data_IF_487087652548
#
_entry.id   IF_487087652548
#
_cell.length_a   1.000
_cell.length_b   1.000
_cell.length_c   1.000
_cell.angle_alpha   90.00
_cell.angle_beta   90.00
_cell.angle_gamma   90.00
#
_symmetry.space_group_name_H-M   'P 1'
#
loop_
_entity.id
_entity.type
_entity.pdbx_description
1 polymer ?
#
# COMPACT_ATOMS: atom_id res chain seq x y z
N UNK A 1 11.10 7.44 29.78
CA UNK A 1 11.22 8.16 28.58
C UNK A 1 10.63 7.34 27.18
N UNK A 2 9.80 7.86 26.63
CA UNK A 2 9.42 7.21 25.37
C UNK A 2 10.81 7.37 24.63
N UNK A 3 11.21 6.91 23.96
CA UNK A 3 12.21 7.52 22.40
C UNK A 3 11.32 7.26 21.50
N UNK A 4 10.80 8.63 20.94
CA UNK A 4 10.00 9.35 19.82
C UNK A 4 10.77 8.94 18.73
N UNK A 5 10.37 8.19 17.31
CA UNK A 5 10.80 8.07 16.10
C UNK A 5 10.80 9.71 15.39
N UNK A 6 11.02 9.93 14.46
CA UNK A 6 10.95 11.26 13.48
C UNK A 6 9.15 11.08 12.88
N UNK A 7 8.59 10.03 12.88
CA UNK A 7 7.36 9.80 12.67
C UNK A 7 6.43 10.04 13.93
N UNK A 8 6.81 9.92 14.84
CA UNK A 8 6.31 9.90 16.10
C UNK A 8 5.67 11.66 16.09
N UNK A 9 7.07 11.89 16.24
CA UNK A 9 7.68 13.19 16.43
C UNK A 9 6.53 14.35 15.19
N UNK A 10 6.33 13.75 14.08
CA UNK A 10 5.75 14.49 13.16
C UNK A 10 4.25 13.96 13.87
N UNK A 11 3.68 12.63 13.80
CA UNK A 11 2.39 12.38 14.27
C UNK A 11 1.49 13.29 15.42
N UNK A 12 2.64 13.46 16.41
CA UNK A 12 2.01 14.40 17.83
C UNK A 12 1.96 15.93 17.32
N UNK A 13 2.51 16.78 16.49
CA UNK A 13 2.35 17.93 16.04
C UNK A 13 1.18 17.66 14.62
N UNK A 14 0.82 17.13 13.97
CA UNK A 14 0.06 16.66 13.31
C UNK A 14 -2.00 16.59 14.34
N UNK A 15 -1.31 15.76 15.14
CA UNK A 15 -2.65 15.63 16.25
C UNK A 15 -3.00 16.18 17.41
N UNK A 16 -2.18 17.84 17.02
CA UNK A 16 -2.11 18.55 18.51
C UNK A 16 -4.03 19.40 18.61
N UNK A 17 -4.40 19.93 17.21
CA UNK A 17 -5.35 20.92 17.64
C UNK A 17 -6.26 19.60 17.95
N UNK A 18 -6.21 18.32 17.86
CA UNK A 18 -7.81 17.09 17.92
C UNK A 18 -7.03 17.00 19.50
N UNK A 19 -6.04 16.90 19.89
CA UNK A 19 -5.61 16.73 21.43
C UNK A 19 -5.88 18.41 22.15
N UNK A 20 -5.99 19.42 21.42
CA UNK A 20 -6.11 20.19 22.47
C UNK A 20 -8.05 20.40 22.17
N UNK A 21 -8.55 20.53 21.20
CA UNK A 21 -10.04 19.90 21.63
C UNK A 21 -10.73 19.07 22.14
N UNK A 22 -9.85 17.83 22.41
CA UNK A 22 -10.10 16.44 23.43
C UNK A 22 -9.94 17.56 25.07
N UNK A 23 -8.70 17.90 25.51
CA UNK A 23 -8.64 18.55 27.04
C UNK A 23 -9.44 19.90 26.96
N UNK A 24 -9.99 20.59 25.99
CA UNK A 24 -10.90 21.50 26.12
C UNK A 24 -12.41 20.94 26.02
N UNK A 25 -12.55 20.01 25.90
CA UNK A 25 -13.99 19.22 25.79
C UNK A 25 -14.62 18.79 27.13
N UNK A 26 -13.29 19.01 28.00
CA UNK A 26 -14.04 18.66 29.67
C UNK A 26 -14.41 20.05 30.43
N UNK A 27 -14.13 21.36 29.88
CA UNK A 27 -14.67 22.41 30.17
C UNK A 27 -16.23 22.82 29.37
N UNK A 28 -15.95 22.43 28.02
CA UNK A 28 -17.29 22.66 26.89
C UNK A 28 -18.25 21.63 27.15
N UNK A 29 -17.92 20.69 27.78
CA UNK A 29 -19.21 19.65 28.20
C UNK A 29 -19.97 18.82 26.92
N UNK A 30 -18.64 18.35 26.19
CA UNK A 30 -18.91 17.57 24.99
C UNK A 30 -19.50 16.37 25.28
N UNK A 31 -20.42 15.51 24.77
CA UNK A 31 -20.76 14.45 24.48
C UNK A 31 -19.64 12.97 24.72
N UNK A 32 -20.10 12.65 25.47
CA UNK A 32 -19.27 11.19 25.45
C UNK A 32 -18.90 10.54 23.56
N UNK A 33 -19.72 10.88 22.63
CA UNK A 33 -19.77 10.67 21.44
C UNK A 33 -19.19 11.50 20.52
N UNK A 34 -18.61 12.52 20.77
CA UNK A 34 -17.76 13.47 20.35
C UNK A 34 -16.69 12.94 20.80
N UNK A 35 -16.42 13.25 22.21
CA UNK A 35 -14.93 12.89 22.75
C UNK A 35 -14.31 11.56 21.77
N UNK A 36 -15.44 10.58 22.00
CA UNK A 36 -14.86 9.26 21.60
C UNK A 36 -14.60 9.72 19.97
N UNK A 37 -15.36 10.60 18.98
CA UNK A 37 -14.85 10.91 17.54
C UNK A 37 -13.52 11.44 17.55
N UNK A 38 -13.53 12.30 18.34
CA UNK A 38 -11.88 13.49 18.41
C UNK A 38 -11.20 12.06 18.58
N UNK A 39 -10.92 11.40 19.51
CA UNK A 39 -9.76 9.91 19.97
C UNK A 39 -9.66 9.47 18.50
N UNK A 40 -10.92 8.43 17.84
CA UNK A 40 -10.75 8.14 17.11
C UNK A 40 -10.48 8.84 15.55
N UNK A 41 -10.49 10.03 15.44
CA UNK A 41 -9.72 11.23 14.62
C UNK A 41 -8.16 11.19 14.89
N UNK A 42 -7.72 11.46 15.84
CA UNK A 42 -6.31 11.30 16.33
C UNK A 42 -5.75 9.78 15.76
N UNK A 43 -6.38 8.79 16.10
CA UNK A 43 -5.74 7.12 15.82
C UNK A 43 -5.49 7.02 14.45
N UNK A 44 -6.57 7.72 13.30
CA UNK A 44 -6.58 7.77 11.78
C UNK A 44 -5.28 8.77 11.87
N UNK A 45 -4.81 9.94 11.97
CA UNK A 45 -4.09 11.20 12.03
C UNK A 45 -2.91 10.23 12.10
N UNK A 46 -2.76 10.03 13.31
CA UNK A 46 -1.43 8.70 13.63
C UNK A 46 -1.12 7.45 12.92
N UNK A 47 -2.45 6.86 12.28
CA UNK A 47 -1.84 5.54 11.53
C UNK A 47 -1.54 6.37 10.27
N UNK A 48 -2.01 7.40 9.34
CA UNK A 48 -1.44 8.07 8.19
C UNK A 48 0.02 8.50 8.55
N UNK A 49 0.40 9.30 9.47
CA UNK A 49 1.50 9.81 9.75
C UNK A 49 2.74 8.75 9.72
N UNK A 50 2.36 7.47 9.71
CA UNK A 50 3.22 6.50 10.13
C UNK A 50 3.82 6.00 11.86
N UNK A 51 2.89 6.73 12.48
CA UNK A 51 3.34 6.63 14.27
C UNK A 51 3.47 5.11 14.67
N UNK A 52 4.15 5.12 15.57
CA UNK A 52 4.15 3.75 16.68
C UNK A 52 3.07 3.38 17.02
N UNK A 53 2.53 1.85 17.25
CA UNK A 53 2.10 1.92 18.04
C UNK A 53 1.99 1.94 19.41
N UNK A 54 3.43 2.31 20.00
CA UNK A 54 3.12 2.57 21.27
C UNK A 54 3.13 4.02 21.46
N UNK A 55 3.22 4.89 20.39
CA UNK A 55 2.73 6.12 21.08
C UNK A 55 0.90 5.70 20.96
N UNK A 56 0.23 5.68 19.63
CA UNK A 56 -0.99 5.49 19.93
C UNK A 56 -1.58 4.49 21.33
N UNK A 57 -0.86 3.69 21.81
CA UNK A 57 -1.44 3.28 23.23
C UNK A 57 -0.72 4.03 24.57
N UNK A 58 -0.04 5.24 24.47
CA UNK A 58 0.35 6.14 25.29
C UNK A 58 -0.19 6.90 25.41
N UNK A 59 -0.59 7.49 23.70
CA UNK A 59 -1.01 9.13 23.46
C UNK A 59 -1.86 9.75 24.52
N UNK A 60 -3.22 8.98 25.23
CA UNK A 60 -3.80 9.57 25.95
C UNK A 60 -4.28 8.40 27.39
N UNK A 61 -4.51 9.71 28.38
CA UNK A 61 -4.15 8.74 29.89
C UNK A 61 -5.44 8.26 30.07
N UNK A 62 -6.95 8.61 29.57
CA UNK A 62 -8.24 8.14 29.90
C UNK A 62 -8.24 6.57 28.76
N UNK A 63 -8.61 6.00 29.99
CA UNK A 63 -8.59 4.27 28.95
C UNK A 63 -9.46 4.19 28.08
N UNK A 64 -10.98 4.95 28.06
CA UNK A 64 -11.96 4.46 27.37
C UNK A 64 -11.43 5.72 25.55
N UNK A 65 -11.26 7.01 26.09
CA UNK A 65 -10.67 7.43 24.66
C UNK A 65 -9.58 6.92 24.10
N UNK A 66 -8.33 6.46 24.61
CA UNK A 66 -7.47 5.25 24.71
C UNK A 66 -8.20 4.12 23.72
N UNK A 67 -8.88 3.66 23.79
CA UNK A 67 -9.34 2.08 23.04
C UNK A 67 -9.68 2.66 22.00
N UNK A 68 -10.95 3.93 22.00
CA UNK A 68 -11.15 4.22 20.71
C UNK A 68 -10.27 4.69 19.87
N UNK A 69 -9.14 5.39 20.29
CA UNK A 69 -7.80 5.95 19.28
C UNK A 69 -7.19 4.60 18.52
N UNK A 70 -7.23 3.76 19.28
CA UNK A 70 -6.27 2.21 19.27
C UNK A 70 -7.23 1.36 18.18
N UNK A 71 -8.12 1.16 18.45
CA UNK A 71 -8.93 0.50 17.58
C UNK A 71 -9.18 1.35 15.57
N UNK A 72 -9.39 2.39 15.73
CA UNK A 72 -9.14 3.03 14.82
C UNK A 72 -7.47 3.51 14.08
N UNK A 73 -7.02 3.53 15.35
CA UNK A 73 -5.60 3.63 14.77
C UNK A 73 -5.28 2.39 13.81
N UNK A 74 -5.65 1.01 14.78
CA UNK A 74 -5.29 -0.13 14.20
C UNK A 74 -6.18 -0.62 12.72
N UNK A 75 -7.18 -0.15 12.58
CA UNK A 75 -8.36 -0.29 11.41
C UNK A 75 -7.74 0.25 10.13
N UNK A 76 -7.35 1.46 10.49
CA UNK A 76 -6.50 2.78 9.42
C UNK A 76 -5.12 2.57 8.53
N UNK A 77 -4.35 1.45 10.21
CA UNK A 77 -2.78 0.87 9.27
C UNK A 77 -3.46 -0.29 8.36
N UNK A 78 -4.44 -1.25 8.79
CA UNK A 78 -4.97 -2.42 7.83
C UNK A 78 -4.94 -1.65 6.50
N UNK A 79 -5.90 -0.59 6.56
CA UNK A 79 -6.61 -0.03 5.57
C UNK A 79 -5.32 0.41 4.15
N UNK A 80 -4.70 0.96 5.14
CA UNK A 80 -3.01 1.84 4.57
C UNK A 80 -2.35 0.63 3.93
N UNK A 81 -2.11 -0.55 4.74
CA UNK A 81 -1.73 -1.94 4.18
C UNK A 81 -2.52 -2.89 2.94
N UNK A 82 -3.79 -2.77 3.25
CA UNK A 82 -3.90 -3.04 2.17
C UNK A 82 -4.13 -2.40 0.97
N UNK A 83 -4.48 -1.34 0.81
CA UNK A 83 -4.25 -0.38 -0.21
C UNK A 83 -2.53 -0.30 -0.52
N UNK A 84 -1.04 -0.87 0.01
CA UNK A 84 -0.35 -0.81 -0.44
C UNK A 84 -0.01 -2.31 -1.20
N UNK A 85 -0.48 -3.27 -0.79
CA UNK A 85 -0.57 -4.53 -1.06
C UNK A 85 -1.10 -4.43 -2.57
N UNK A 86 -2.52 -3.71 -2.46
CA UNK A 86 -3.33 -3.69 -3.73
C UNK A 86 -2.03 -3.29 -4.90
N UNK A 87 -1.72 -1.61 -4.76
CA UNK A 87 -0.76 -1.19 -5.67
C UNK A 87 0.34 -1.73 -6.13
N UNK A 88 0.75 -2.82 -5.15
CA UNK A 88 1.92 -3.86 -5.70
C UNK A 88 1.72 -4.86 -6.97
N UNK A 89 0.09 -5.13 -7.50
CA UNK A 89 -0.60 -5.51 -8.05
C UNK A 89 -0.11 -4.80 -9.34
N UNK A 90 -0.47 -3.21 -9.36
CA UNK A 90 -0.76 -2.68 -10.55
C UNK A 90 0.66 -2.38 -10.84
N UNK A 91 0.27 -2.24 -12.41
CA UNK A 91 1.53 -0.94 -12.87
C UNK A 91 1.87 0.20 -12.75
N UNK A 92 3.54 0.09 -12.31
CA UNK A 92 4.34 -0.28 -12.42
C UNK A 92 5.12 -1.31 -11.28
N UNK A 93 4.24 -1.32 -10.37
CA UNK A 93 4.68 -2.00 -9.12
C UNK A 93 4.41 -3.62 -9.65
N UNK A 94 3.43 -4.73 -10.21
CA UNK A 94 4.03 -5.98 -10.86
C UNK A 94 4.60 -6.36 -11.61
N UNK A 95 5.52 -5.47 -12.42
CA UNK A 95 6.35 -6.01 -13.33
C UNK A 95 7.77 -5.43 -13.29
N UNK A 96 8.80 -6.02 -13.62
CA UNK A 96 9.76 -5.81 -13.46
C UNK A 96 10.59 -5.78 -14.97
N UNK A 97 10.62 -4.24 -15.03
CA UNK A 97 12.01 -3.91 -16.57
C UNK A 97 13.19 -4.81 -16.74
N UNK A 98 13.44 -6.08 -17.80
CA UNK A 98 14.65 -6.55 -18.45
C UNK A 98 15.16 -5.85 -19.29
N UNK A 99 14.92 -4.80 -20.04
CA UNK A 99 15.55 -4.10 -21.39
C UNK A 99 14.28 -2.89 -21.11
N UNK A 100 14.58 -2.44 -22.52
CA UNK A 100 14.35 -1.07 -23.09
C UNK A 100 12.77 -1.50 -23.44
N UNK A 101 12.38 -2.18 -23.75
CA UNK A 101 10.81 -2.66 -24.53
C UNK A 101 10.85 -4.13 -23.74
N UNK A 102 11.56 -4.65 -22.86
CA UNK A 102 11.27 -6.08 -22.42
C UNK A 102 10.60 -6.08 -20.95
N UNK A 103 9.98 -6.50 -20.60
CA UNK A 103 9.09 -6.47 -18.75
C UNK A 103 9.25 -8.12 -18.89
N UNK A 104 8.93 -8.02 -17.21
CA UNK A 104 8.64 -9.25 -16.86
C UNK A 104 7.64 -9.33 -15.81
N UNK A 105 6.59 -9.96 -15.94
CA UNK A 105 5.46 -9.82 -14.53
C UNK A 105 4.65 -10.96 -14.21
N UNK A 106 4.21 -11.10 -13.01
CA UNK A 106 3.70 -12.51 -12.44
C UNK A 106 1.73 -12.26 -12.39
N UNK A 107 1.86 -13.30 -13.02
CA UNK A 107 0.39 -13.32 -12.93
C UNK A 107 -0.51 -14.44 -11.87
N UNK A 108 -0.18 -13.72 -10.89
CA UNK A 108 -0.22 -14.83 -9.84
C UNK A 108 -1.64 -13.86 -8.83
N UNK A 109 -2.53 -12.48 -9.52
CA UNK A 109 -2.73 -11.66 -8.35
C UNK A 109 -4.05 -12.81 -7.33
N UNK A 110 -3.97 -12.03 -6.28
CA UNK A 110 -4.65 -12.88 -4.99
C UNK A 110 -6.06 -13.09 -5.28
N UNK A 111 -6.89 -12.69 -5.99
CA UNK A 111 -7.98 -11.99 -6.21
C UNK A 111 -8.97 -13.47 -7.36
N UNK A 112 -10.50 -13.14 -7.22
CA UNK A 112 -11.39 -14.22 -7.83
C UNK A 112 -11.65 -13.87 -9.18
N UNK A 113 -11.99 -14.71 -9.87
CA UNK A 113 -11.79 -14.90 -11.42
C UNK A 113 -12.05 -13.88 -12.40
N UNK A 114 -13.19 -13.19 -12.04
CA UNK A 114 -13.56 -11.25 -12.72
C UNK A 114 -12.33 -10.62 -12.27
N UNK A 115 -12.11 -10.68 -11.05
CA UNK A 115 -11.47 -9.16 -10.98
C UNK A 115 -9.68 -9.67 -11.67
N UNK A 116 -9.42 -11.02 -11.92
CA UNK A 116 -8.63 -11.30 -12.40
C UNK A 116 -7.98 -10.74 -14.24
N UNK A 117 -9.43 -10.96 -14.44
CA UNK A 117 -9.55 -10.56 -15.81
C UNK A 117 -9.44 -9.08 -16.27
N UNK A 118 -9.83 -8.15 -15.37
CA UNK A 118 -10.13 -6.97 -15.20
C UNK A 118 -8.58 -6.62 -14.54
N UNK A 119 -7.90 -7.06 -14.23
CA UNK A 119 -6.44 -6.96 -13.41
C UNK A 119 -5.75 -6.92 -14.73
N UNK A 120 -5.99 -8.02 -15.75
CA UNK A 120 -4.67 -8.20 -16.58
C UNK A 120 -4.77 -7.56 -17.67
N UNK A 121 -6.41 -6.81 -18.08
CA UNK A 121 -6.67 -5.92 -19.04
C UNK A 121 -5.39 -4.60 -18.95
N UNK A 122 -6.29 -4.20 -17.37
CA UNK A 122 -5.12 -3.01 -16.95
C UNK A 122 -3.91 -2.85 -17.07
N UNK A 123 -3.29 -4.77 -16.39
CA UNK A 123 -1.74 -4.75 -16.63
C UNK A 123 -0.95 -5.19 -17.70
N UNK A 124 -1.81 -5.18 -18.72
CA UNK A 124 -1.39 -5.35 -20.44
C UNK A 124 -1.45 -3.90 -20.79
N UNK A 125 -2.43 -2.91 -20.90
CA UNK A 125 -2.77 -1.49 -21.12
C UNK A 125 -1.27 -1.20 -20.22
N UNK A 126 -0.75 -0.73 -19.28
CA UNK A 126 0.02 -0.56 -18.55
C UNK A 126 1.24 -0.67 -19.08
N UNK A 127 1.28 -2.21 -19.39
CA UNK A 127 2.58 -2.36 -19.78
C UNK A 127 3.41 -1.86 -21.17
N UNK A 128 1.94 -1.71 -22.11
CA UNK A 128 2.37 -1.33 -23.15
C UNK A 128 2.78 0.67 -23.43
N UNK A 129 1.78 1.08 -22.18
CA UNK A 129 2.05 2.21 -21.79
C UNK A 129 3.39 2.79 -21.72
N UNK A 130 3.88 1.91 -20.69
CA UNK A 130 5.65 1.77 -20.69
C UNK A 130 6.62 1.26 -21.76
N UNK A 131 5.99 1.03 -22.83
CA UNK A 131 6.63 0.88 -23.78
C UNK A 131 7.27 -0.93 -24.04
N UNK A 132 6.54 -1.60 -23.09
CA UNK A 132 6.76 -3.29 -23.77
C UNK A 132 5.91 -3.56 -25.31
N UNK A 133 7.08 -4.28 -25.91
CA UNK A 133 7.30 -4.94 -26.79
C UNK A 133 7.53 -6.88 -27.07
N UNK A 134 8.12 -6.90 -25.24
CA UNK A 134 8.22 -8.17 -25.39
C UNK A 134 7.68 -8.41 -23.40
N UNK A 135 7.27 -9.51 -23.23
CA UNK A 135 6.86 -9.78 -22.22
C UNK A 135 7.05 -11.28 -21.94
N UNK A 136 7.94 -11.32 -20.59
CA UNK A 136 7.86 -13.04 -19.68
C UNK A 136 6.53 -12.70 -18.74
N UNK A 137 5.57 -13.57 -18.66
CA UNK A 137 4.65 -14.08 -18.22
C UNK A 137 5.01 -15.06 -17.13
N UNK A 138 5.14 -15.04 -16.07
CA UNK A 138 5.30 -15.98 -15.45
C UNK A 138 4.14 -16.31 -14.15
N UNK A 139 3.62 -17.44 -13.71
CA UNK A 139 2.30 -17.76 -12.93
C UNK A 139 1.46 -18.85 -13.84
N UNK A 140 0.22 -19.20 -13.46
CA UNK A 140 -0.74 -20.59 -14.14
C UNK A 140 -2.05 -19.98 -14.12
N UNK A 141 -2.43 -20.68 -14.48
CA UNK A 141 -4.33 -20.93 -14.92
C UNK A 141 -4.81 -20.05 -15.00
N UNK A 142 -6.26 -19.45 -15.43
CA UNK A 142 -6.56 -18.53 -15.61
C UNK A 142 -6.45 -17.06 -16.30
N UNK A 143 -5.72 -16.20 -14.92
CA UNK A 143 -5.35 -14.65 -14.60
C UNK A 143 -3.98 -14.63 -15.99
N UNK A 144 -3.12 -15.29 -15.98
CA UNK A 144 -1.94 -15.92 -16.84
C UNK A 144 -2.42 -15.48 -18.24
N UNK A 145 -3.61 -16.26 -18.92
CA UNK A 145 -3.67 -16.79 -20.01
C UNK A 145 -4.58 -15.35 -20.78
N UNK A 146 -5.70 -14.68 -19.60
CA UNK A 146 -5.86 -13.80 -20.12
C UNK A 146 -5.02 -12.28 -19.61
N UNK A 147 -3.75 -12.32 -19.28
CA UNK A 147 -2.83 -11.34 -19.59
C UNK A 147 -2.17 -11.73 -20.92
N UNK A 148 -2.21 -12.75 -21.47
CA UNK A 148 -1.48 -13.25 -22.28
C UNK A 148 -2.02 -13.06 -23.56
N UNK A 149 -3.26 -12.70 -23.77
CA UNK A 149 -4.27 -12.69 -24.86
C UNK A 149 -4.25 -11.31 -24.77
N UNK A 150 -4.84 -10.32 -23.57
CA UNK A 150 -4.84 -9.11 -23.52
C UNK A 150 -3.45 -8.52 -24.30
N UNK A 151 -1.88 -8.95 -23.98
CA UNK A 151 -1.14 -8.59 -24.32
C UNK A 151 -0.87 -8.67 -26.01
N UNK A 152 -1.00 -10.28 -26.64
CA UNK A 152 -1.78 -10.08 -27.77
C UNK A 152 -1.98 -9.32 -28.04
N UNK A 153 -3.47 -8.74 -28.17
CA UNK A 153 -4.30 -7.84 -28.73
C UNK A 153 -3.81 -6.38 -29.15
N UNK A 154 -3.30 -6.23 -28.02
CA UNK A 154 -2.34 -4.90 -27.69
C UNK A 154 -1.01 -4.80 -28.56
N UNK A 155 -0.50 -6.02 -29.49
CA UNK A 155 0.26 -6.00 -30.06
C UNK A 155 2.13 -6.12 -29.08
N UNK A 156 2.13 -6.67 -28.16
CA UNK A 156 3.34 -6.74 -27.68
C UNK A 156 2.95 -9.28 -27.43
N UNK A 157 4.42 -9.54 -27.90
CA UNK A 157 4.72 -10.37 -27.89
C UNK A 157 4.89 -11.21 -26.09
N UNK A 158 4.68 -12.08 -25.90
CA UNK A 158 4.74 -12.88 -24.99
C UNK A 158 6.29 -13.92 -25.11
N UNK A 159 6.81 -14.11 -24.15
CA UNK A 159 8.17 -14.98 -24.62
C UNK A 159 7.66 -16.16 -22.91
N UNK A 160 8.58 -17.13 -23.92
CA UNK A 160 8.40 -18.54 -22.35
C UNK A 160 9.21 -18.12 -20.94
N UNK A 161 8.82 -17.77 -20.26
CA UNK A 161 9.90 -18.09 -19.15
C UNK A 161 11.55 -18.47 -19.16
N UNK A 162 11.26 -19.77 -19.78
CA UNK A 162 12.32 -20.45 -20.29
C UNK A 162 13.34 -19.56 -20.99
N UNK A 163 12.89 -18.34 -21.40
CA UNK A 163 13.87 -17.09 -22.30
C UNK A 163 13.91 -16.07 -21.57
N UNK A 164 13.98 -15.96 -20.42
CA UNK A 164 14.56 -14.83 -19.37
C UNK A 164 16.03 -15.18 -19.37
N UNK A 165 16.91 -15.17 -19.91
CA UNK A 165 18.01 -14.75 -19.48
C UNK A 165 18.74 -13.60 -17.42
N UNK A 166 18.73 -14.45 -17.10
CA UNK A 166 18.73 -13.59 -16.07
C UNK A 166 19.71 -12.31 -16.21
N UNK A 167 18.89 -11.08 -15.83
CA UNK A 167 19.43 -9.76 -15.89
C UNK A 167 21.33 -10.01 -15.47
N UNK A 168 21.99 -9.62 -15.98
CA UNK A 168 23.95 -9.63 -15.55
C UNK A 168 23.32 -8.53 -14.63
N UNK A 169 23.97 -9.64 -12.86
CA UNK A 169 23.48 -8.93 -11.93
C UNK A 169 24.21 -7.35 -11.80
N UNK A 170 25.40 -7.03 -12.45
CA UNK A 170 26.02 -6.22 -12.45
C UNK A 170 25.48 -4.36 -12.74
N UNK A 171 23.89 -4.33 -12.71
CA UNK A 171 23.41 -3.36 -12.79
C UNK A 171 21.87 -3.29 -11.52
N UNK A 172 21.72 -3.91 -11.07
CA UNK A 172 20.88 -3.67 -9.37
C UNK A 172 21.46 -3.45 -8.61
N UNK A 173 21.50 -2.05 -8.51
CA UNK A 173 21.94 -0.63 -7.56
C UNK A 173 20.59 -0.48 -7.14
N UNK A 174 20.23 -1.67 -6.05
CA UNK A 174 19.35 -1.45 -5.36
C UNK A 174 19.41 -0.18 -4.47
N UNK A 175 18.24 0.80 -4.20
CA UNK A 175 18.76 2.03 -3.35
C UNK A 175 18.96 1.78 -2.40
N UNK A 176 18.48 0.58 -1.78
CA UNK A 176 18.94 0.63 0.00
C UNK A 176 20.16 -0.58 0.25
N UNK A 177 20.93 -0.51 -0.37
CA UNK A 177 22.24 -1.22 -0.69
C UNK A 177 22.99 -0.78 -0.49
N UNK A 178 22.97 0.57 0.39
CA UNK A 178 24.07 1.60 0.54
C UNK A 178 24.11 1.61 2.31
#
# INVERSE_FOLDING_TARGET
>A
MLLLTPDDERAVAATEALRSGLAESHAEGLSTTERTNLAAAIGRVLAECGATPTLAATLLDDEALRAALCETYVRAREDLRAEVDASRWEVPGCAVRLGHDRFAVCATPPHEDDAAVAWADRTAAGLVKLGARVVVVSGSGAPRKHLEDALALLGARVEPEASAEPPSPSRFRFPWAR
#
